data_IF_875754725559
#
_entry.id   IF_875754725559
#
_cell.length_a   1.000
_cell.length_b   1.000
_cell.length_c   1.000
_cell.angle_alpha   90.00
_cell.angle_beta   90.00
_cell.angle_gamma   90.00
#
_symmetry.space_group_name_H-M   'P 1'
#
loop_
_entity.id
_entity.type
_entity.pdbx_description
1 polymer ?
#
# COMPACT_ATOMS: atom_id res chain seq x y z
N UNK A 1 -58.12 10.75 36.30
CA UNK A 1 -57.03 11.10 36.15
C UNK A 1 -55.92 9.93 35.88
N UNK A 2 -55.52 9.77 34.68
CA UNK A 2 -54.20 9.50 34.26
C UNK A 2 -54.10 7.92 34.63
N UNK A 3 -54.85 6.87 33.77
CA UNK A 3 -54.17 5.43 33.51
C UNK A 3 -53.32 5.27 32.58
N UNK A 4 -52.90 6.56 31.96
CA UNK A 4 -52.61 6.47 30.63
C UNK A 4 -51.02 6.82 31.01
N UNK A 5 -50.52 7.84 32.09
CA UNK A 5 -49.48 8.25 32.44
C UNK A 5 -48.01 6.94 32.44
N UNK A 6 -48.88 6.14 33.04
CA UNK A 6 -47.89 4.99 33.81
C UNK A 6 -47.30 3.95 32.75
N UNK A 7 -48.07 3.85 31.27
CA UNK A 7 -47.97 2.89 30.51
C UNK A 7 -46.73 3.39 29.50
N UNK A 8 -46.94 4.72 29.41
CA UNK A 8 -45.92 5.77 28.64
C UNK A 8 -44.40 5.74 29.19
N UNK A 9 -44.63 5.29 30.56
CA UNK A 9 -42.94 5.75 30.88
C UNK A 9 -42.74 4.21 31.16
N UNK A 10 -43.08 3.40 30.45
CA UNK A 10 -42.54 1.95 30.41
C UNK A 10 -41.92 1.92 28.96
N UNK A 11 -42.83 2.56 28.22
CA UNK A 11 -42.34 2.15 26.86
C UNK A 11 -41.09 3.32 26.90
N UNK A 12 -41.56 4.57 27.38
CA UNK A 12 -40.08 5.37 27.13
C UNK A 12 -38.98 4.45 28.08
N UNK A 13 -38.92 3.97 29.00
CA UNK A 13 -37.75 3.31 29.85
C UNK A 13 -37.34 2.39 29.02
N UNK A 14 -37.74 1.28 28.28
CA UNK A 14 -37.61 0.12 27.17
C UNK A 14 -36.69 0.86 25.96
N UNK A 15 -37.41 1.97 25.56
CA UNK A 15 -36.86 2.64 24.32
C UNK A 15 -35.14 3.61 24.73
N UNK A 16 -35.32 3.75 25.49
CA UNK A 16 -33.80 4.39 25.85
C UNK A 16 -32.78 3.06 26.50
N UNK A 17 -33.16 1.90 26.60
CA UNK A 17 -32.33 1.03 27.16
C UNK A 17 -32.04 0.22 26.07
N UNK A 18 -32.68 0.56 24.86
CA UNK A 18 -32.20 -0.30 23.47
C UNK A 18 -31.33 0.68 23.15
N UNK A 19 -31.69 1.77 23.13
CA UNK A 19 -30.60 2.89 22.52
C UNK A 19 -29.04 3.02 23.28
N UNK A 20 -28.94 2.90 24.52
CA UNK A 20 -28.34 2.27 25.11
C UNK A 20 -27.37 1.34 24.73
N UNK A 21 -27.79 0.04 24.56
CA UNK A 21 -27.40 -1.27 24.20
C UNK A 21 -27.18 -1.03 22.24
N UNK A 22 -27.41 -0.12 21.52
CA UNK A 22 -27.12 0.08 20.15
C UNK A 22 -25.65 1.06 20.18
N UNK A 23 -25.30 1.40 21.21
CA UNK A 23 -24.49 2.63 21.41
C UNK A 23 -23.36 2.29 21.93
N UNK A 24 -23.65 1.23 22.91
CA UNK A 24 -22.34 0.54 23.73
C UNK A 24 -21.89 -0.42 22.73
N UNK A 25 -22.66 -1.25 21.54
CA UNK A 25 -22.62 -2.21 20.57
C UNK A 25 -21.55 -1.29 20.34
N UNK A 26 -22.12 -0.17 19.61
CA UNK A 26 -21.44 0.83 18.54
C UNK A 26 -19.52 0.93 18.87
N UNK A 27 -19.67 1.63 19.92
CA UNK A 27 -18.30 1.87 20.79
C UNK A 27 -17.34 0.59 21.37
N UNK A 28 -17.57 -0.60 21.24
CA UNK A 28 -16.75 -1.82 21.46
C UNK A 28 -16.79 -2.21 20.25
N UNK A 29 -17.17 -2.09 18.92
CA UNK A 29 -16.93 -2.24 17.47
C UNK A 29 -15.91 -1.25 17.13
N UNK A 30 -15.71 0.32 17.51
CA UNK A 30 -14.79 1.15 16.78
C UNK A 30 -13.46 1.25 17.55
N UNK A 31 -13.47 0.19 18.67
CA UNK A 31 -12.32 0.27 19.60
C UNK A 31 -11.55 -1.27 19.42
N UNK A 32 -12.24 -1.89 18.93
CA UNK A 32 -11.46 -3.04 17.44
C UNK A 32 -10.90 -2.69 16.71
N UNK A 33 -11.57 -1.97 15.77
CA UNK A 33 -11.28 -1.35 14.84
C UNK A 33 -9.99 -0.82 14.47
N UNK A 34 -9.83 0.05 16.05
CA UNK A 34 -8.24 0.79 16.24
C UNK A 34 -7.04 -0.01 16.63
N UNK A 35 -7.76 -1.30 17.42
CA UNK A 35 -6.36 -1.60 17.60
C UNK A 35 -5.54 -2.83 17.07
N UNK A 36 -6.34 -3.17 15.35
CA UNK A 36 -5.24 -3.47 14.42
C UNK A 36 -4.21 -3.12 13.73
N UNK A 37 -4.64 -1.46 13.78
CA UNK A 37 -4.39 -0.06 12.74
C UNK A 37 -3.01 0.46 13.69
N UNK A 38 -2.13 -0.51 14.89
CA UNK A 38 -1.39 0.37 15.58
C UNK A 38 -0.06 -0.98 15.36
N UNK A 39 0.30 -1.71 14.72
CA UNK A 39 1.27 -2.71 14.55
C UNK A 39 2.06 -3.17 12.98
N UNK A 40 2.30 -1.94 12.79
CA UNK A 40 3.18 -1.74 11.32
C UNK A 40 4.84 -2.23 12.05
N UNK A 41 5.20 -3.33 12.50
CA UNK A 41 6.14 -3.96 12.81
C UNK A 41 7.02 -3.20 11.22
N UNK A 42 7.88 -2.28 11.54
CA UNK A 42 8.76 -1.68 10.85
C UNK A 42 9.68 -2.96 10.47
N UNK A 43 9.80 -3.63 9.63
CA UNK A 43 10.55 -5.15 9.52
C UNK A 43 11.81 -4.48 9.28
N UNK A 44 12.67 -4.03 10.01
CA UNK A 44 14.08 -4.02 9.74
C UNK A 44 14.91 -5.09 8.29
N UNK A 45 15.37 -4.25 7.46
CA UNK A 45 15.93 -5.32 6.52
C UNK A 45 17.52 -5.32 7.26
N UNK A 46 17.94 -7.01 7.23
CA UNK A 46 19.41 -7.45 7.69
C UNK A 46 19.76 -7.00 6.76
N UNK A 47 21.33 -6.46 7.46
CA UNK A 47 22.40 -5.50 6.59
C UNK A 47 22.73 -6.54 5.47
N UNK A 48 22.71 -8.33 5.68
CA UNK A 48 23.09 -8.67 3.90
C UNK A 48 22.45 -8.43 2.80
N UNK A 49 20.84 -7.89 2.77
CA UNK A 49 20.19 -7.66 2.36
C UNK A 49 20.03 -6.47 1.59
N UNK A 50 21.24 -5.61 2.49
CA UNK A 50 21.10 -4.02 1.69
C UNK A 50 22.30 -4.16 0.60
N UNK A 51 21.47 -3.46 -0.35
CA UNK A 51 22.58 -2.81 -1.39
C UNK A 51 24.00 -2.41 -1.56
N UNK A 52 24.72 -3.22 -1.45
CA UNK A 52 26.05 -2.99 -1.74
C UNK A 52 26.69 -1.29 -2.04
N UNK A 53 27.55 -0.33 -1.74
CA UNK A 53 28.23 0.81 -1.94
C UNK A 53 27.97 1.05 -3.21
N UNK A 54 27.42 1.33 -4.03
CA UNK A 54 27.89 1.92 -5.93
C UNK A 54 28.61 3.33 -6.14
N UNK A 55 29.69 2.88 -6.70
CA UNK A 55 30.83 4.06 -7.43
C UNK A 55 30.14 4.87 -8.07
N UNK A 56 30.30 6.23 -7.75
CA UNK A 56 29.74 7.26 -8.51
C UNK A 56 29.98 7.36 -10.39
N UNK A 57 29.19 7.36 -10.79
CA UNK A 57 28.81 7.21 -12.57
C UNK A 57 28.66 6.24 -12.97
N UNK A 58 27.99 5.30 -11.87
CA UNK A 58 27.80 3.69 -12.44
C UNK A 58 26.76 4.05 -13.56
N UNK A 59 26.13 3.19 -14.16
CA UNK A 59 25.50 2.37 -15.00
C UNK A 59 23.58 2.70 -14.11
N UNK A 60 22.50 3.03 -14.06
CA UNK A 60 21.45 3.32 -13.07
C UNK A 60 21.51 4.44 -12.36
N UNK A 61 22.71 5.21 -12.22
CA UNK A 61 22.59 6.38 -11.47
C UNK A 61 21.80 7.46 -11.89
N UNK A 62 21.80 7.53 -13.05
CA UNK A 62 21.13 8.90 -13.75
C UNK A 62 20.08 8.38 -14.92
N UNK A 63 18.87 8.54 -15.40
CA UNK A 63 17.96 7.75 -15.63
C UNK A 63 17.31 8.83 -16.77
N UNK A 64 16.81 8.45 -17.87
CA UNK A 64 16.03 9.56 -18.55
C UNK A 64 14.19 8.87 -18.32
N UNK A 65 14.42 7.99 -17.94
CA UNK A 65 12.90 6.67 -17.62
C UNK A 65 13.39 6.13 -16.38
N UNK A 66 12.43 6.06 -15.52
CA UNK A 66 12.05 5.49 -13.78
C UNK A 66 12.63 3.39 -14.07
N UNK A 67 12.59 3.14 -15.22
CA UNK A 67 12.70 1.96 -15.10
C UNK A 67 14.39 1.65 -15.67
N UNK A 68 15.05 2.36 -15.71
CA UNK A 68 16.33 2.43 -16.04
C UNK A 68 17.29 2.70 -14.77
N UNK A 69 16.86 3.45 -13.34
CA UNK A 69 17.24 3.26 -12.36
C UNK A 69 17.48 1.99 -11.29
N UNK A 70 18.83 1.76 -11.20
CA UNK A 70 19.15 0.79 -10.46
C UNK A 70 19.47 1.57 -8.64
N UNK A 71 19.46 2.50 -8.52
CA UNK A 71 19.56 3.16 -6.93
C UNK A 71 18.16 3.64 -6.82
N UNK A 72 18.09 3.89 -5.21
CA UNK A 72 17.05 4.35 -4.48
C UNK A 72 17.28 5.95 -4.79
N UNK A 73 18.36 6.45 -4.89
CA UNK A 73 18.49 7.85 -5.05
C UNK A 73 18.04 8.28 -6.82
N UNK A 74 18.31 7.33 -7.89
CA UNK A 74 17.98 7.77 -8.88
C UNK A 74 16.55 7.59 -9.34
N UNK A 75 15.46 6.91 -8.62
CA UNK A 75 14.03 6.86 -8.52
C UNK A 75 13.61 8.15 -7.63
N UNK A 76 14.66 8.65 -7.27
CA UNK A 76 13.65 9.99 -6.27
C UNK A 76 13.10 11.37 -6.68
N UNK A 77 13.01 11.61 -8.23
CA UNK A 77 12.47 12.46 -8.73
C UNK A 77 11.75 12.23 -9.29
N UNK A 78 11.24 10.99 -9.74
CA UNK A 78 10.12 10.07 -10.12
C UNK A 78 9.07 10.09 -9.25
N UNK A 79 9.75 9.77 -7.90
CA UNK A 79 8.68 9.93 -6.73
C UNK A 79 8.36 11.46 -6.14
N UNK A 80 8.67 12.10 -6.69
CA UNK A 80 8.28 13.50 -5.96
C UNK A 80 8.80 13.80 -4.62
N UNK A 81 10.14 13.01 -4.82
CA UNK A 81 10.77 13.27 -3.60
C UNK A 81 12.30 13.91 -3.30
N UNK A 82 12.71 14.49 -2.25
CA UNK A 82 13.81 14.85 -2.29
C UNK A 82 15.48 14.46 -1.67
N UNK A 83 16.46 14.46 -1.86
CA UNK A 83 17.70 13.60 -1.64
C UNK A 83 17.87 14.16 0.10
N UNK A 84 18.39 13.81 0.78
CA UNK A 84 18.82 13.99 2.28
C UNK A 84 19.85 12.72 2.59
N UNK A 85 21.31 13.63 2.16
CA UNK A 85 22.55 12.48 1.94
C UNK A 85 22.30 11.57 0.81
N UNK A 86 22.71 10.19 1.66
CA UNK A 86 22.15 9.27 0.70
C UNK A 86 20.63 8.66 0.83
N UNK A 87 19.55 9.18 1.30
CA UNK A 87 18.31 8.79 1.40
C UNK A 87 17.48 9.69 0.86
N UNK A 88 16.60 9.26 -0.22
CA UNK A 88 15.25 9.74 -0.51
C UNK A 88 13.98 9.93 0.58
N UNK A 89 14.09 10.87 0.68
CA UNK A 89 12.75 11.38 1.37
C UNK A 89 11.63 12.07 0.50
N UNK A 90 10.60 11.17 0.82
CA UNK A 90 9.39 11.30 -0.23
C UNK A 90 8.03 12.63 0.45
N UNK A 91 7.13 13.18 0.24
CA UNK A 91 6.56 14.36 0.18
C UNK A 91 5.60 14.15 1.33
N UNK A 92 5.68 13.21 2.33
CA UNK A 92 4.73 12.06 3.41
C UNK A 92 5.73 12.18 3.92
N UNK A 93 7.06 12.62 4.35
CA UNK A 93 8.42 12.42 4.89
C UNK A 93 9.03 11.02 5.25
N UNK A 94 8.35 10.16 4.46
CA UNK A 94 8.77 8.81 4.60
C UNK A 94 10.18 8.30 3.99
N UNK A 95 10.90 7.87 4.25
CA UNK A 95 12.25 7.67 3.74
C UNK A 95 12.10 6.56 2.87
N UNK A 96 12.46 6.77 1.20
CA UNK A 96 12.25 5.36 0.09
C UNK A 96 13.06 3.96 0.59
N UNK A 97 12.75 2.88 1.02
CA UNK A 97 13.54 1.73 0.97
C UNK A 97 13.26 0.79 0.42
N UNK A 98 13.51 -0.54 0.28
CA UNK A 98 13.56 -1.51 -0.40
C UNK A 98 12.58 -2.25 -0.38
N UNK A 99 11.38 -2.50 -1.30
CA UNK A 99 10.26 -3.04 -1.34
C UNK A 99 10.51 -4.20 -0.68
N UNK A 100 9.47 -4.96 0.25
CA UNK A 100 9.40 -6.17 0.72
C UNK A 100 7.98 -7.25 -0.25
N UNK A 101 9.10 -8.51 -1.41
CA UNK A 101 7.97 -9.00 -2.00
C UNK A 101 7.20 -9.91 -0.77
N UNK A 102 5.83 -10.15 -1.07
CA UNK A 102 5.02 -11.06 -0.11
C UNK A 102 4.43 -12.15 -1.33
N UNK A 103 4.35 -13.40 -0.80
CA UNK A 103 2.85 -14.55 -1.28
C UNK A 103 1.76 -13.54 -1.10
N UNK A 104 1.11 -14.04 -2.16
CA UNK A 104 -0.48 -12.96 -2.21
C UNK A 104 -1.40 -13.80 -1.49
N UNK A 105 -1.26 -15.12 -0.83
CA UNK A 105 -2.11 -15.81 -0.28
C UNK A 105 -2.01 -15.34 1.44
N UNK A 106 -0.51 -14.44 1.47
CA UNK A 106 -0.48 -14.45 2.90
C UNK A 106 -0.58 -12.56 3.21
N UNK A 107 -1.02 -11.90 2.35
CA UNK A 107 -1.35 -10.45 2.50
C UNK A 107 -3.05 -10.44 2.74
N UNK A 108 -2.93 -9.59 3.83
CA UNK A 108 -3.40 -8.78 4.61
C UNK A 108 -5.15 -7.99 3.28
N UNK A 109 -6.10 -8.44 3.88
CA UNK A 109 -7.39 -7.97 2.93
C UNK A 109 -7.11 -6.59 2.47
N UNK A 110 -6.64 -5.62 3.45
CA UNK A 110 -6.19 -3.90 2.82
C UNK A 110 -5.03 -3.99 2.01
N UNK A 111 -3.78 -4.99 1.82
CA UNK A 111 -2.76 -5.13 1.10
C UNK A 111 -3.43 -5.41 -0.13
N UNK A 112 -4.30 -6.61 0.13
CA UNK A 112 -4.74 -7.68 -1.48
C UNK A 112 -5.17 -5.69 -2.08
N UNK A 113 -5.74 -5.31 -1.43
CA UNK A 113 -6.82 -4.57 -1.91
C UNK A 113 -6.33 -3.31 -2.65
N UNK A 114 -5.23 -2.40 -1.92
CA UNK A 114 -3.81 -1.84 -2.40
C UNK A 114 -3.26 -2.26 -3.87
N UNK A 115 -2.59 -3.78 -3.52
CA UNK A 115 -2.46 -4.47 -4.73
C UNK A 115 -3.51 -4.07 -5.56
N UNK A 116 -4.47 -4.51 -5.84
CA UNK A 116 -5.39 -5.07 -7.08
C UNK A 116 -5.86 -3.27 -7.26
N UNK A 117 -5.97 -2.57 -6.91
CA UNK A 117 -6.19 -0.93 -7.06
C UNK A 117 -4.84 -0.25 -8.12
N UNK A 118 -3.41 -0.88 -7.48
CA UNK A 118 -2.39 -0.79 -8.15
C UNK A 118 -2.52 -1.05 -9.45
N UNK A 119 -2.81 -2.83 -9.72
CA UNK A 119 -2.86 -3.10 -11.24
C UNK A 119 -3.82 -2.87 -12.06
N UNK A 120 -4.90 -2.19 -11.12
CA UNK A 120 -5.69 -1.35 -12.22
C UNK A 120 -4.95 -0.33 -12.67
N UNK A 121 -4.81 0.46 -11.86
CA UNK A 121 -4.25 1.75 -12.29
C UNK A 121 -2.58 1.57 -13.51
N UNK A 122 -1.91 0.38 -13.36
CA UNK A 122 -1.01 0.32 -13.97
C UNK A 122 -1.52 -0.43 -15.57
N UNK A 123 -3.21 -1.08 -15.75
CA UNK A 123 -3.55 -1.25 -16.52
C UNK A 123 -4.17 -0.52 -17.54
N UNK A 124 -5.06 0.80 -16.94
CA UNK A 124 -5.49 1.46 -17.02
C UNK A 124 -4.39 2.91 -18.13
N UNK A 125 -3.29 2.93 -17.11
CA UNK A 125 -2.36 3.65 -17.98
C UNK A 125 -1.67 3.22 -19.12
N UNK A 126 -2.00 1.88 -19.50
CA UNK A 126 -1.16 1.12 -20.62
C UNK A 126 0.28 0.37 -20.09
N UNK A 127 0.84 0.83 -19.22
CA UNK A 127 2.18 0.61 -18.37
C UNK A 127 1.86 -0.94 -18.46
N UNK A 128 1.03 -1.76 -18.16
CA UNK A 128 1.12 -2.84 -17.88
C UNK A 128 0.98 -3.53 -19.65
N UNK A 129 0.52 -2.96 -20.28
CA UNK A 129 0.63 -3.15 -22.02
C UNK A 129 1.74 -3.30 -22.44
N UNK A 130 2.76 -2.30 -22.33
CA UNK A 130 3.90 -2.09 -22.62
C UNK A 130 5.02 -2.99 -21.98
N UNK A 131 4.60 -3.48 -20.88
CA UNK A 131 5.71 -4.86 -19.89
C UNK A 131 5.10 -5.99 -20.49
N UNK A 132 4.08 -6.32 -21.01
CA UNK A 132 3.24 -7.84 -22.02
C UNK A 132 4.24 -7.14 -22.98
N UNK A 133 4.00 -5.80 -24.04
CA UNK A 133 4.69 -6.06 -25.08
C UNK A 133 6.62 -6.30 -25.46
N UNK A 134 7.18 -5.67 -24.22
CA UNK A 134 8.40 -6.28 -24.20
C UNK A 134 8.73 -7.55 -23.97
N UNK A 135 8.01 -7.87 -23.34
CA UNK A 135 7.97 -9.56 -22.66
C UNK A 135 7.62 -10.58 -24.10
N UNK A 136 6.58 -10.28 -24.84
CA UNK A 136 6.42 -10.46 -26.20
C UNK A 136 7.23 -10.45 -27.18
N UNK A 137 8.27 -9.23 -27.21
CA UNK A 137 9.62 -9.30 -28.62
C UNK A 137 10.24 -9.97 -28.19
N UNK A 138 10.67 -10.05 -26.95
CA UNK A 138 11.61 -11.24 -26.80
C UNK A 138 11.39 -12.52 -27.13
N UNK A 139 10.43 -12.92 -27.06
CA UNK A 139 10.05 -13.68 -27.16
C UNK A 139 9.23 -14.13 -28.68
N UNK A 140 9.13 -13.30 -29.83
CA UNK A 140 9.03 -13.64 -31.21
C UNK A 140 10.32 -13.20 -32.26
N UNK A 141 10.74 -12.88 -31.89
CA UNK A 141 12.18 -12.24 -32.50
C UNK A 141 13.12 -13.50 -32.23
N UNK A 142 12.64 -14.59 -31.36
CA UNK A 142 13.46 -15.83 -32.01
C UNK A 142 12.73 -16.80 -32.48
N UNK A 143 11.45 -16.57 -32.65
CA UNK A 143 11.41 -17.35 -33.56
C UNK A 143 11.25 -17.44 -34.97
N UNK A 144 11.22 -16.22 -35.56
CA UNK A 144 11.05 -16.02 -37.42
C UNK A 144 12.64 -15.57 -37.80
N UNK A 145 14.03 -16.32 -37.34
CA UNK A 145 14.82 -15.91 -37.45
C UNK A 145 15.79 -17.73 -37.90
N UNK A 146 14.89 -18.10 -37.84
CA UNK A 146 15.48 -19.74 -38.14
C UNK A 146 15.50 -19.94 -40.24
N UNK A 147 16.86 -19.73 -40.65
CA UNK A 147 16.65 -19.95 -42.00
C UNK A 147 15.99 -21.03 -42.54
#
# INVERSE_FOLDING_TARGET
MRRTDAFYRIVTMRQRQKQEKLASGQIQRRARAQSSANTTRRIEVPDFLEPGPVMPGSRGQVASHPYDCMTMTCLCPYFRGHIEGNHCVLENNQILSMAFRKEYRTLSEEERNRYHNAMRGLKLSGEYDRLCNEHLSENILRKFNVR
#
